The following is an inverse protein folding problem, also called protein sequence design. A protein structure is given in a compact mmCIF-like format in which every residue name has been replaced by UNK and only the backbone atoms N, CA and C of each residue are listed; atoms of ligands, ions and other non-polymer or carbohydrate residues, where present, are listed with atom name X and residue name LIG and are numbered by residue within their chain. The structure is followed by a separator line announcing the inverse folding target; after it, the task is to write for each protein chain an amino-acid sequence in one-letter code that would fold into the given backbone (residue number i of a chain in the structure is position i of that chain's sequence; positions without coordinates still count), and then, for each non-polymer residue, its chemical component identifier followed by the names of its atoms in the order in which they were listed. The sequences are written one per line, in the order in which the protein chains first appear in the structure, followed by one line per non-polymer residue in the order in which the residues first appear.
data_IF_165744887764
#
_entry.id   IF_165744887764
#
_cell.length_a   1.000
_cell.length_b   1.000
_cell.length_c   1.000
_cell.angle_alpha   90.00
_cell.angle_beta   90.00
_cell.angle_gamma   90.00
#
_symmetry.space_group_name_H-M   'P 1'
#
loop_
_entity.id
_entity.type
_entity.pdbx_description
1 polymer ?
#
# COMPACT_ATOMS: atom_id res chain seq x y z
N UNK A 1 188.84 74.23 -15.30
CA UNK A 1 187.98 73.86 -16.49
C UNK A 1 187.04 72.78 -16.45
N UNK A 2 187.84 72.05 -15.36
CA UNK A 2 186.43 70.48 -15.25
C UNK A 2 185.94 70.71 -13.95
N UNK A 3 185.86 72.06 -12.63
CA UNK A 3 185.27 72.32 -11.54
C UNK A 3 183.70 72.60 -11.70
N UNK A 4 183.13 73.31 -12.89
CA UNK A 4 182.42 73.73 -13.16
C UNK A 4 181.39 72.76 -13.55
N UNK A 5 181.39 71.56 -14.49
CA UNK A 5 180.74 70.16 -14.81
C UNK A 5 180.21 69.73 -13.71
N UNK A 6 181.19 69.65 -12.41
CA UNK A 6 180.40 68.47 -11.30
C UNK A 6 179.19 69.21 -10.84
N UNK A 7 179.03 70.76 -10.48
CA UNK A 7 178.07 71.82 -10.06
C UNK A 7 176.79 71.23 -10.91
N UNK A 8 176.87 71.31 -12.03
CA UNK A 8 175.35 71.24 -12.79
C UNK A 8 174.35 69.80 -12.82
N UNK A 9 176.18 68.71 -12.63
CA UNK A 9 175.18 67.27 -12.11
C UNK A 9 174.44 67.20 -11.07
N UNK A 10 174.85 67.92 -10.11
CA UNK A 10 174.21 67.98 -8.63
C UNK A 10 172.81 68.90 -9.01
N UNK A 11 172.68 69.80 -9.19
CA UNK A 11 171.49 70.74 -9.51
C UNK A 11 170.42 69.81 -10.40
N UNK A 12 170.83 69.00 -11.08
CA UNK A 12 169.93 68.27 -12.14
C UNK A 12 169.22 67.06 -11.68
N UNK A 13 170.28 66.88 -10.29
CA UNK A 13 169.99 65.31 -9.75
C UNK A 13 168.92 65.96 -8.53
N UNK A 14 169.37 67.22 -7.66
CA UNK A 14 168.29 67.26 -6.87
C UNK A 14 166.60 68.45 -7.72
N UNK A 15 166.78 69.00 -9.11
CA UNK A 15 165.78 68.83 -9.34
C UNK A 15 164.92 67.80 -9.49
N UNK A 16 165.06 66.40 -10.33
CA UNK A 16 164.49 64.88 -10.21
C UNK A 16 163.83 64.80 -9.23
N UNK A 17 164.54 64.83 -7.81
CA UNK A 17 164.28 64.27 -6.60
C UNK A 17 163.10 65.14 -5.98
N UNK A 18 163.11 66.32 -6.19
CA UNK A 18 161.85 67.50 -5.85
C UNK A 18 161.07 66.82 -7.11
N UNK A 19 160.91 67.32 -7.93
CA UNK A 19 159.65 66.69 -8.69
C UNK A 19 158.98 65.30 -8.19
N UNK A 20 160.26 63.84 -8.20
CA UNK A 20 159.52 62.87 -7.58
C UNK A 20 159.11 63.17 -6.60
N UNK A 21 159.00 63.72 -5.49
CA UNK A 21 159.02 64.58 -4.07
C UNK A 21 157.31 64.95 -4.26
N UNK A 22 156.94 65.90 -5.45
CA UNK A 22 155.78 66.59 -5.40
C UNK A 22 155.01 65.69 -6.30
N UNK A 23 155.39 64.62 -7.39
CA UNK A 23 154.38 63.76 -7.79
C UNK A 23 153.83 62.58 -6.26
N UNK A 24 154.40 62.56 -5.75
CA UNK A 24 154.46 61.85 -4.63
C UNK A 24 153.00 62.28 -3.68
N UNK A 25 153.54 63.46 -3.58
CA UNK A 25 152.81 64.52 -3.02
C UNK A 25 151.37 64.57 -3.64
N UNK A 26 150.98 65.04 -4.49
CA UNK A 26 149.81 64.81 -5.32
C UNK A 26 149.10 63.76 -5.34
N UNK A 27 150.22 62.48 -5.49
CA UNK A 27 149.54 61.32 -5.96
C UNK A 27 148.82 61.38 -4.38
N UNK A 28 149.45 61.14 -3.40
CA UNK A 28 148.92 61.32 -1.83
C UNK A 28 147.59 62.06 -1.80
N UNK A 29 147.40 63.11 -2.09
CA UNK A 29 146.43 64.07 -1.99
C UNK A 29 145.18 64.01 -3.25
N UNK A 30 145.63 62.87 -4.22
CA UNK A 30 144.81 62.53 -4.87
C UNK A 30 144.08 61.87 -4.11
N UNK A 31 144.56 60.77 -3.88
CA UNK A 31 143.82 59.59 -2.87
C UNK A 31 143.03 59.65 -1.57
N UNK A 32 143.61 61.09 -1.10
CA UNK A 32 143.19 61.36 0.30
C UNK A 32 141.80 62.31 -0.14
N UNK A 33 141.73 63.26 -1.35
CA UNK A 33 140.74 63.75 -1.41
C UNK A 33 139.50 62.38 -2.45
N UNK A 34 140.00 61.46 -2.83
CA UNK A 34 138.55 60.57 -3.52
C UNK A 34 138.66 59.79 -2.33
N UNK A 35 139.17 59.66 -1.15
CA UNK A 35 139.17 58.67 0.32
C UNK A 35 137.86 59.67 0.42
N UNK A 36 138.29 61.09 0.86
CA UNK A 36 137.02 62.17 1.40
C UNK A 36 135.78 61.95 0.71
N UNK A 37 135.78 62.28 -0.97
CA UNK A 37 134.30 62.39 -1.60
C UNK A 37 133.63 60.59 -1.31
N UNK A 38 134.38 59.52 -1.13
CA UNK A 38 133.96 58.43 -1.30
C UNK A 38 133.08 58.62 0.01
N UNK A 39 133.94 58.87 1.25
CA UNK A 39 133.38 59.04 2.90
C UNK A 39 131.97 60.31 3.06
N UNK A 40 132.29 61.03 2.18
CA UNK A 40 130.99 61.96 2.55
C UNK A 40 129.75 61.31 0.84
N UNK A 41 130.40 60.67 0.00
CA UNK A 41 129.00 60.03 -0.88
C UNK A 41 128.48 58.64 -0.21
N UNK A 42 129.08 58.22 0.92
CA UNK A 42 128.39 57.21 1.93
C UNK A 42 127.73 57.64 2.69
N UNK A 43 128.21 58.54 3.50
CA UNK A 43 127.50 59.16 4.43
C UNK A 43 126.22 60.03 4.02
N UNK A 44 126.55 60.54 2.78
CA UNK A 44 125.30 61.45 2.17
C UNK A 44 123.87 59.69 1.42
N UNK A 45 124.46 58.69 1.00
CA UNK A 45 123.52 57.64 0.75
C UNK A 45 122.87 56.83 1.91
N UNK A 46 123.72 56.83 3.20
CA UNK A 46 122.97 56.46 4.75
C UNK A 46 122.06 57.24 5.01
N UNK A 47 121.98 58.66 4.98
CA UNK A 47 121.01 59.71 5.13
C UNK A 47 119.71 59.91 4.03
N UNK A 48 120.25 59.57 2.99
CA UNK A 48 118.93 59.05 1.86
C UNK A 48 118.43 58.20 2.28
N UNK A 49 119.17 57.20 2.55
CA UNK A 49 118.54 55.89 2.65
C UNK A 49 117.49 55.79 4.10
N UNK A 50 118.22 56.60 4.76
CA UNK A 50 117.20 57.02 6.36
C UNK A 50 115.72 57.71 6.28
N UNK A 51 115.80 58.53 5.18
CA UNK A 51 114.51 59.52 4.57
C UNK A 51 113.77 58.68 3.87
N UNK A 52 114.30 57.99 2.91
CA UNK A 52 113.81 56.64 2.07
C UNK A 52 112.50 55.83 3.04
N UNK A 53 113.62 55.60 4.48
CA UNK A 53 112.73 54.46 5.00
C UNK A 53 111.91 55.39 6.18
N UNK A 54 111.76 56.03 6.22
CA UNK A 54 111.21 57.34 7.19
C UNK A 54 110.20 57.53 6.18
N UNK A 55 109.93 58.34 4.66
CA UNK A 55 108.92 58.04 3.75
C UNK A 55 107.83 57.02 3.29
N UNK A 56 108.44 55.47 3.60
CA UNK A 56 107.75 54.62 3.71
C UNK A 56 107.03 54.11 4.39
N UNK A 57 107.55 54.26 5.59
CA UNK A 57 107.04 54.14 7.49
C UNK A 57 105.56 54.83 7.00
N UNK A 58 106.04 56.41 6.56
CA UNK A 58 104.96 57.09 6.44
C UNK A 58 103.62 56.55 5.41
N UNK A 59 104.33 56.59 4.44
CA UNK A 59 103.48 56.03 3.74
C UNK A 59 102.69 54.30 4.08
N UNK A 60 102.97 53.47 4.73
CA UNK A 60 102.61 52.43 5.24
C UNK A 60 101.34 52.64 6.16
N UNK A 61 101.60 53.56 7.15
CA UNK A 61 100.85 54.30 7.97
C UNK A 61 99.24 55.14 7.51
N UNK A 62 99.53 55.92 6.31
CA UNK A 62 98.68 56.34 5.31
C UNK A 62 98.14 55.15 4.77
N UNK A 63 97.92 54.01 4.29
CA UNK A 63 97.69 53.25 3.60
C UNK A 63 97.00 52.35 4.67
N UNK A 64 97.57 51.92 6.24
CA UNK A 64 96.50 51.62 6.85
C UNK A 64 95.61 52.23 7.48
N UNK A 65 95.28 53.55 7.80
CA UNK A 65 94.70 54.68 7.92
C UNK A 65 93.62 54.40 6.63
N UNK A 66 93.46 54.24 5.48
CA UNK A 66 93.07 54.14 4.70
C UNK A 66 92.05 53.24 4.36
N UNK A 67 92.97 51.89 4.63
CA UNK A 67 91.74 50.66 5.02
C UNK A 67 91.43 50.35 6.19
N UNK A 68 91.12 51.05 6.68
CA UNK A 68 90.78 51.36 8.30
C UNK A 68 89.39 52.20 7.69
N UNK A 69 89.51 53.01 7.27
CA UNK A 69 88.49 53.82 6.92
C UNK A 69 87.64 53.31 5.79
N UNK A 70 88.00 52.27 4.99
CA UNK A 70 87.59 51.65 4.00
C UNK A 70 86.78 50.69 4.56
N UNK A 71 87.34 49.89 5.60
CA UNK A 71 86.76 48.79 6.11
C UNK A 71 85.15 49.38 7.50
N UNK A 72 85.64 50.41 7.79
CA UNK A 72 84.67 51.69 8.93
C UNK A 72 83.65 51.45 7.99
N UNK A 73 83.78 52.41 6.77
CA UNK A 73 82.46 52.65 5.98
C UNK A 73 82.15 51.27 5.31
N UNK A 74 82.28 50.03 5.28
CA UNK A 74 81.86 48.82 4.68
C UNK A 74 80.87 48.34 5.99
N UNK A 75 81.20 48.20 7.08
CA UNK A 75 80.75 47.93 8.81
C UNK A 75 79.31 48.79 8.59
N UNK A 76 79.95 50.12 8.51
CA UNK A 76 78.34 51.19 8.33
C UNK A 76 77.42 50.95 7.40
N UNK A 77 77.89 50.66 6.11
CA UNK A 77 76.92 49.79 5.05
C UNK A 77 76.52 48.78 5.77
N UNK A 78 77.35 47.96 6.16
CA UNK A 78 76.25 46.77 6.42
C UNK A 78 75.45 46.66 7.93
N UNK A 79 75.83 47.37 9.02
CA UNK A 79 74.99 47.68 9.95
C UNK A 79 73.65 49.00 9.17
N UNK A 80 73.70 49.37 8.14
CA UNK A 80 72.74 50.19 7.19
C UNK A 80 71.72 49.25 6.90
N UNK A 81 72.29 48.16 6.03
CA UNK A 81 71.56 47.07 5.32
C UNK A 81 70.50 46.42 6.10
N UNK A 82 71.41 46.19 7.40
CA UNK A 82 70.70 44.99 8.27
C UNK A 82 69.36 45.58 8.44
N UNK A 83 69.84 47.06 9.26
CA UNK A 83 68.48 47.69 9.94
C UNK A 83 67.25 47.73 8.69
N UNK A 84 67.86 48.26 7.52
CA UNK A 84 67.12 48.00 6.66
C UNK A 84 66.45 46.25 6.58
N UNK A 85 66.89 45.69 6.16
CA UNK A 85 66.58 44.09 6.44
C UNK A 85 65.69 43.61 7.59
N UNK A 86 65.85 44.35 8.68
CA UNK A 86 65.38 44.09 9.90
C UNK A 86 63.57 44.26 9.76
N UNK A 87 63.85 46.13 9.47
CA UNK A 87 62.68 47.08 9.51
C UNK A 87 61.64 46.50 8.06
N UNK A 88 62.15 45.34 7.00
CA UNK A 88 61.48 44.86 6.11
C UNK A 88 60.73 43.76 6.54
N UNK A 89 61.55 42.73 7.08
CA UNK A 89 61.01 41.43 7.84
C UNK A 89 59.81 41.86 9.11
N UNK A 90 60.33 42.80 9.93
CA UNK A 90 58.86 43.39 11.02
C UNK A 90 57.71 43.24 9.81
N UNK A 91 58.09 44.40 8.72
CA UNK A 91 56.63 44.96 7.96
C UNK A 91 56.24 43.20 7.47
N UNK A 92 56.89 42.39 6.57
CA UNK A 92 56.52 41.22 6.05
C UNK A 92 55.50 40.36 7.31
N UNK A 93 56.04 40.21 8.41
CA UNK A 93 55.24 39.34 9.24
C UNK A 93 54.22 40.01 9.84
N UNK A 94 54.35 41.78 10.48
CA UNK A 94 53.07 42.25 10.38
C UNK A 94 51.98 42.42 9.12
N UNK A 95 52.18 42.15 8.31
CA UNK A 95 51.43 42.23 7.17
C UNK A 95 50.84 40.88 6.97
N UNK A 96 52.10 39.48 7.16
CA UNK A 96 50.55 38.21 7.09
C UNK A 96 50.31 37.73 8.70
N UNK A 97 50.66 38.51 9.70
CA UNK A 97 49.71 38.23 10.40
C UNK A 97 48.22 39.21 10.88
N UNK A 98 48.09 40.02 9.78
CA UNK A 98 47.00 40.67 9.33
C UNK A 98 45.87 40.51 8.56
N UNK A 99 46.94 39.37 7.33
CA UNK A 99 46.06 38.54 6.67
C UNK A 99 45.66 37.15 6.99
N UNK A 100 46.09 36.71 8.44
CA UNK A 100 45.75 35.82 8.46
C UNK A 100 44.76 36.08 9.70
N UNK A 101 44.64 36.38 10.20
CA UNK A 101 43.70 37.30 11.69
C UNK A 101 42.44 37.49 10.40
N UNK A 102 42.52 38.09 9.08
CA UNK A 102 41.80 38.33 8.00
C UNK A 102 41.03 36.79 7.68
N UNK A 103 41.90 35.98 7.44
CA UNK A 103 41.71 34.98 7.38
C UNK A 103 40.89 34.31 8.08
N UNK A 104 41.45 34.28 9.63
CA UNK A 104 40.68 33.17 10.52
C UNK A 104 39.53 34.39 10.60
N UNK A 105 38.80 35.52 10.58
CA UNK A 105 37.42 35.65 10.94
C UNK A 105 36.80 35.02 9.45
N UNK A 106 37.19 35.14 8.41
CA UNK A 106 36.54 34.64 7.03
C UNK A 106 36.43 33.13 7.79
N UNK A 107 37.12 32.41 8.10
CA UNK A 107 36.91 31.14 8.22
C UNK A 107 35.40 30.79 9.30
N UNK A 108 35.89 31.73 10.60
CA UNK A 108 35.09 31.62 11.31
C UNK A 108 33.26 32.04 10.73
N UNK A 109 33.36 33.20 9.92
CA UNK A 109 31.68 33.39 9.88
C UNK A 109 31.34 32.11 8.72
N UNK A 110 32.16 31.49 8.04
CA UNK A 110 31.62 30.45 6.89
C UNK A 110 31.63 29.27 7.67
N UNK A 111 32.71 28.98 8.75
CA UNK A 111 31.75 27.86 9.78
C UNK A 111 30.57 27.83 10.58
N UNK A 112 30.56 29.62 11.21
CA UNK A 112 29.12 29.87 12.05
C UNK A 112 27.82 29.80 10.79
N UNK A 113 28.07 29.83 9.38
CA UNK A 113 27.02 29.88 8.30
C UNK A 113 26.75 28.30 8.13
N UNK A 114 27.94 27.72 8.27
CA UNK A 114 27.77 26.30 7.98
C UNK A 114 26.87 25.42 9.53
N UNK A 115 27.41 26.04 10.48
CA UNK A 115 26.21 25.32 11.62
C UNK A 115 25.12 26.03 11.79
N UNK A 116 24.61 27.05 11.40
CA UNK A 116 23.25 28.05 11.44
C UNK A 116 22.29 26.37 9.82
N UNK A 117 22.97 26.55 9.07
CA UNK A 117 22.61 25.76 7.81
C UNK A 117 22.49 24.14 8.36
N UNK A 118 23.17 23.28 9.38
CA UNK A 118 23.22 22.28 9.66
C UNK A 118 21.78 22.35 10.85
N UNK A 119 22.05 23.05 11.35
CA UNK A 119 20.85 23.02 12.11
C UNK A 119 19.45 23.27 12.17
N UNK A 120 19.22 24.13 10.71
CA UNK A 120 18.13 24.28 9.77
C UNK A 120 17.70 23.02 9.48
N UNK A 121 18.70 22.21 8.81
CA UNK A 121 18.33 20.79 8.35
C UNK A 121 17.93 20.27 9.10
N UNK A 122 18.94 19.75 10.30
CA UNK A 122 18.15 19.16 11.10
C UNK A 122 17.06 19.18 11.96
N UNK A 123 16.44 20.54 12.13
CA UNK A 123 15.26 20.96 12.84
C UNK A 123 14.16 20.57 11.96
N UNK A 124 14.10 20.79 10.56
CA UNK A 124 13.36 20.36 9.55
C UNK A 124 13.35 18.99 9.22
N UNK A 125 13.94 18.22 9.39
CA UNK A 125 14.36 16.83 9.02
C UNK A 125 13.89 16.21 10.68
N UNK A 126 13.96 17.00 11.55
CA UNK A 126 13.35 16.42 12.99
C UNK A 126 11.87 16.15 13.02
N UNK A 127 11.45 17.79 12.24
CA UNK A 127 9.92 18.28 12.37
C UNK A 127 9.29 16.94 10.81
N UNK A 128 9.88 16.79 9.88
CA UNK A 128 9.42 15.58 9.02
C UNK A 128 9.12 14.52 9.78
N UNK A 129 9.87 13.80 10.49
CA UNK A 129 9.92 12.66 11.40
C UNK A 129 8.99 12.57 12.24
N UNK A 130 8.84 13.74 13.01
CA UNK A 130 7.61 13.98 13.58
C UNK A 130 5.95 13.77 13.26
N UNK A 131 6.04 14.39 11.87
CA UNK A 131 4.75 14.88 11.17
C UNK A 131 4.43 13.17 10.28
N UNK A 132 5.60 12.50 10.10
CA UNK A 132 5.72 11.18 9.64
C UNK A 132 4.59 9.77 10.76
N UNK A 133 5.42 10.26 12.03
CA UNK A 133 5.16 9.62 13.36
C UNK A 133 4.05 9.85 13.47
N UNK A 134 3.60 11.22 13.73
CA UNK A 134 1.98 11.83 14.02
C UNK A 134 1.58 10.85 12.91
N UNK A 135 1.08 11.36 11.42
CA UNK A 135 0.15 10.38 10.37
C UNK A 135 0.24 8.89 10.48
N UNK A 136 1.30 8.30 11.17
CA UNK A 136 1.16 6.56 11.26
C UNK A 136 0.33 6.23 12.32
N UNK A 137 0.76 6.83 13.50
CA UNK A 137 -0.40 6.57 14.55
C UNK A 137 -2.24 7.46 14.35
N UNK A 138 -1.87 8.29 13.70
CA UNK A 138 -3.68 8.87 13.29
C UNK A 138 -3.92 7.71 12.29
N UNK A 139 -3.45 6.84 11.48
CA UNK A 139 -3.74 5.72 10.43
C UNK A 139 -4.02 4.83 10.91
N UNK A 140 -3.21 4.67 12.05
CA UNK A 140 -3.30 3.24 13.23
C UNK A 140 -4.46 3.31 13.96
N UNK A 141 -4.65 4.45 14.33
CA UNK A 141 -6.15 4.79 15.04
C UNK A 141 -7.42 4.40 14.52
N UNK A 142 -7.47 5.22 13.28
CA UNK A 142 -8.37 5.31 11.83
C UNK A 142 -8.68 3.64 11.95
N UNK A 143 -7.60 3.08 11.35
CA UNK A 143 -7.53 1.69 10.92
C UNK A 143 -8.65 0.40 12.10
N UNK A 144 -7.81 0.74 13.26
CA UNK A 144 -8.95 0.13 14.69
C UNK A 144 -9.97 0.73 14.42
N UNK A 145 -10.52 1.57 14.35
CA UNK A 145 -11.80 2.53 14.97
C UNK A 145 -12.61 1.90 13.68
N UNK A 146 -11.78 1.89 12.57
CA UNK A 146 -12.78 1.07 11.19
C UNK A 146 -13.13 0.05 11.52
N UNK A 147 -12.29 -1.14 12.57
CA UNK A 147 -12.45 -2.53 12.40
C UNK A 147 -13.16 -2.75 13.55
N UNK A 148 -13.49 -2.12 14.60
CA UNK A 148 -14.39 -1.98 15.40
C UNK A 148 -16.07 -1.85 14.58
N UNK A 149 -16.11 -0.54 13.98
CA UNK A 149 -17.51 0.00 13.79
C UNK A 149 -17.68 -1.38 12.66
N UNK A 150 -16.68 -2.35 11.53
CA UNK A 150 -16.82 -3.25 11.22
C UNK A 150 -17.39 -4.27 11.95
N UNK A 151 -16.60 -4.75 12.55
CA UNK A 151 -17.22 -5.52 13.84
C UNK A 151 -18.61 -5.71 14.71
N UNK A 152 -19.09 -4.22 14.82
CA UNK A 152 -20.16 -4.06 15.23
C UNK A 152 -21.49 -4.06 14.84
N UNK A 153 -21.27 -3.22 13.38
CA UNK A 153 -21.99 -4.03 12.02
C UNK A 153 -22.00 -5.19 11.64
N UNK A 154 -21.00 -6.19 12.21
CA UNK A 154 -21.43 -7.40 11.49
C UNK A 154 -22.35 -8.34 12.76
N UNK A 155 -22.08 -7.67 14.16
CA UNK A 155 -22.57 -8.81 14.91
C UNK A 155 -24.08 -8.14 15.08
N UNK A 156 -24.27 -7.14 14.49
CA UNK A 156 -26.13 -6.02 14.61
C UNK A 156 -26.83 -6.91 13.35
N UNK A 157 -26.00 -6.93 11.95
CA UNK A 157 -26.49 -7.33 11.22
C UNK A 157 -26.74 -9.66 11.64
N UNK A 158 -25.92 -10.05 12.01
CA UNK A 158 -26.07 -11.38 12.65
C UNK A 158 -27.42 -11.24 13.56
N UNK A 159 -27.49 -10.10 14.79
CA UNK A 159 -28.67 -9.88 15.42
C UNK A 159 -29.88 -10.18 15.04
N UNK A 160 -29.89 -9.24 13.63
CA UNK A 160 -30.96 -9.17 13.02
C UNK A 160 -31.89 -10.07 11.88
N UNK A 161 -30.31 -10.85 11.63
CA UNK A 161 -30.93 -12.42 10.89
C UNK A 161 -31.29 -13.19 12.04
N UNK A 162 -31.07 -13.10 12.96
CA UNK A 162 -31.50 -13.94 13.97
C UNK A 162 -32.72 -13.60 14.38
N UNK A 163 -32.97 -12.53 14.61
CA UNK A 163 -34.32 -12.14 14.90
C UNK A 163 -35.56 -12.02 13.95
N UNK A 164 -34.81 -12.05 12.77
CA UNK A 164 -36.35 -12.29 11.40
C UNK A 164 -36.44 -13.59 11.24
N UNK A 165 -35.46 -14.61 11.43
CA UNK A 165 -35.18 -16.16 11.22
C UNK A 165 -36.25 -16.92 12.30
N UNK A 166 -36.57 -15.59 13.95
CA UNK A 166 -37.43 -16.11 14.24
C UNK A 166 -38.86 -15.45 14.51
N UNK A 167 -38.57 -14.52 13.56
CA UNK A 167 -40.07 -13.81 13.72
C UNK A 167 -40.74 -14.92 12.27
N UNK A 168 -40.06 -14.96 11.37
CA UNK A 168 -40.14 -16.26 10.42
C UNK A 168 -40.79 -17.42 10.90
N UNK A 169 -40.15 -17.91 11.45
CA UNK A 169 -40.51 -19.22 12.24
C UNK A 169 -41.84 -19.17 12.80
N UNK A 170 -42.03 -18.16 13.74
CA UNK A 170 -43.26 -18.08 14.32
C UNK A 170 -44.36 -17.42 13.49
N UNK A 171 -44.07 -17.02 12.37
CA UNK A 171 -45.30 -16.92 11.20
C UNK A 171 -45.87 -18.08 10.68
N UNK A 172 -44.88 -19.01 10.14
CA UNK A 172 -44.86 -20.28 9.70
C UNK A 172 -45.36 -21.24 10.73
N UNK A 173 -45.24 -21.05 11.96
CA UNK A 173 -46.24 -21.86 13.27
C UNK A 173 -47.52 -21.50 13.22
N UNK A 174 -48.00 -20.11 13.13
CA UNK A 174 -49.44 -19.48 12.89
C UNK A 174 -50.17 -19.40 11.55
N UNK A 175 -49.34 -19.83 10.77
CA UNK A 175 -50.00 -19.96 8.88
C UNK A 175 -50.41 -21.61 9.71
N UNK A 176 -49.59 -22.69 10.31
CA UNK A 176 -49.73 -23.80 10.14
C UNK A 176 -50.94 -24.29 11.08
N UNK A 177 -51.12 -23.38 12.27
CA UNK A 177 -52.11 -23.56 13.14
C UNK A 177 -53.47 -23.25 12.64
N UNK A 178 -53.66 -22.60 11.81
CA UNK A 178 -54.82 -21.72 11.02
C UNK A 178 -55.52 -22.83 9.94
N UNK A 179 -54.43 -22.93 9.56
CA UNK A 179 -54.71 -24.32 8.42
C UNK A 179 -55.31 -25.79 8.99
N UNK A 180 -54.68 -25.86 10.39
CA UNK A 180 -55.33 -26.81 10.89
C UNK A 180 -56.36 -26.60 11.66
N UNK A 181 -56.76 -25.54 11.86
CA UNK A 181 -57.52 -25.76 12.87
C UNK A 181 -59.40 -25.39 11.08
N UNK A 182 -58.60 -24.54 10.70
CA UNK A 182 -59.54 -24.64 9.35
C UNK A 182 -60.19 -26.22 9.12
N UNK A 183 -59.18 -27.27 8.53
CA UNK A 183 -59.17 -28.43 8.33
C UNK A 183 -60.08 -28.92 9.35
N UNK A 184 -59.66 -29.10 10.67
CA UNK A 184 -61.02 -29.57 11.86
C UNK A 184 -62.40 -28.98 11.69
N UNK A 185 -62.66 -27.30 11.44
CA UNK A 185 -63.63 -26.91 10.98
C UNK A 185 -64.25 -27.56 10.00
N UNK A 186 -63.84 -27.83 8.84
CA UNK A 186 -64.13 -28.18 7.50
C UNK A 186 -64.37 -29.95 8.15
N UNK A 187 -63.75 -30.70 8.83
CA UNK A 187 -63.99 -32.00 9.42
C UNK A 187 -65.49 -32.22 9.70
N UNK A 188 -65.52 -31.40 10.93
CA UNK A 188 -66.95 -30.74 11.59
C UNK A 188 -68.02 -30.94 10.69
N UNK A 189 -67.89 -29.57 9.43
CA UNK A 189 -68.53 -29.62 8.93
C UNK A 189 -69.51 -30.93 7.89
N UNK A 190 -68.43 -31.68 7.76
CA UNK A 190 -68.85 -32.54 6.74
C UNK A 190 -69.20 -33.53 7.55
N UNK A 191 -68.78 -33.38 8.78
CA UNK A 191 -69.88 -35.00 9.90
C UNK A 191 -70.88 -34.20 10.08
N UNK A 192 -71.40 -32.86 10.68
CA UNK A 192 -72.52 -32.81 10.35
C UNK A 192 -73.42 -32.48 9.06
N UNK A 193 -73.14 -32.21 7.67
CA UNK A 193 -73.53 -32.80 7.15
C UNK A 193 -74.16 -34.04 6.71
N UNK A 194 -73.31 -35.12 6.80
CA UNK A 194 -73.40 -36.44 7.12
C UNK A 194 -74.65 -37.00 8.01
N UNK A 195 -74.17 -36.28 9.20
CA UNK A 195 -75.36 -36.54 9.85
C UNK A 195 -77.05 -36.29 9.39
N UNK A 196 -76.68 -34.90 9.07
CA UNK A 196 -78.07 -34.63 8.32
C UNK A 196 -79.13 -35.05 7.35
N UNK A 197 -77.95 -35.47 6.36
CA UNK A 197 -78.17 -36.59 5.47
C UNK A 197 -78.90 -38.01 5.87
N UNK A 198 -78.12 -38.48 6.73
CA UNK A 198 -78.63 -39.42 7.29
C UNK A 198 -79.93 -39.86 7.67
N UNK A 199 -79.77 -39.03 8.93
CA UNK A 199 -80.96 -38.30 9.31
C UNK A 199 -82.63 -38.31 8.89
N UNK A 200 -82.19 -37.18 7.28
CA UNK A 200 -83.16 -37.05 6.27
C UNK A 200 -83.42 -38.30 5.36
N UNK A 201 -82.53 -39.80 4.96
CA UNK A 201 -82.71 -40.57 4.50
C UNK A 201 -83.56 -41.26 5.56
N UNK A 202 -83.47 -41.74 6.99
CA UNK A 202 -83.98 -42.43 8.25
C UNK A 202 -85.22 -42.01 8.09
N UNK A 203 -85.96 -40.50 8.26
CA UNK A 203 -87.17 -39.89 8.12
C UNK A 203 -87.57 -40.21 6.96
N UNK A 204 -87.20 -40.82 5.67
CA UNK A 204 -88.24 -41.25 4.30
C UNK A 204 -88.01 -42.21 4.44
N UNK A 205 -87.43 -43.26 4.74
CA UNK A 205 -87.65 -44.94 5.50
C UNK A 205 -88.89 -44.83 5.35
N UNK A 206 -88.91 -44.27 6.85
CA UNK A 206 -89.95 -44.34 8.03
C UNK A 206 -91.13 -43.85 7.51
N UNK A 207 -91.16 -42.97 6.79
CA UNK A 207 -92.40 -42.00 6.05
C UNK A 207 -92.52 -43.06 4.53
N UNK A 208 -92.22 -43.94 3.99
CA UNK A 208 -92.08 -45.37 2.59
C UNK A 208 -92.78 -46.20 3.55
N UNK A 209 -92.56 -46.75 4.76
CA UNK A 209 -93.19 -47.60 5.21
C UNK A 209 -94.36 -47.29 6.09
N UNK A 210 -94.22 -46.10 6.13
CA UNK A 210 -96.04 -45.65 7.11
C UNK A 210 -97.21 -45.45 5.90
N UNK A 211 -96.53 -45.15 4.77
CA UNK A 211 -97.05 -45.00 3.52
C UNK A 211 -97.40 -46.51 3.06
N UNK A 212 -96.48 -47.32 2.99
CA UNK A 212 -96.85 -49.04 2.46
C UNK A 212 -97.79 -49.43 3.43
N UNK A 213 -97.78 -48.88 4.44
CA UNK A 213 -98.68 -49.61 5.69
C UNK A 213 -99.96 -49.22 5.40
N UNK A 214 -100.25 -48.18 5.08
CA UNK A 214 -101.60 -47.20 4.22
C UNK A 214 -102.21 -47.25 3.34
N UNK A 215 -101.11 -48.13 2.51
CA UNK A 215 -101.70 -48.54 1.14
C UNK A 215 -101.97 -49.78 1.35
N UNK A 216 -101.69 -50.99 2.55
CA UNK A 216 -101.40 -52.06 2.50
C UNK A 216 -103.39 -52.26 3.34
N UNK A 217 -103.67 -51.39 4.09
CA UNK A 217 -104.55 -51.05 4.41
C UNK A 217 -105.68 -50.95 3.44
N UNK A 218 -105.63 -49.83 2.86
CA UNK A 218 -106.45 -49.79 2.07
C UNK A 218 -107.08 -50.79 0.49
N UNK A 219 -105.88 -51.22 0.06
CA UNK A 219 -106.20 -52.76 -0.33
C UNK A 219 -106.67 -53.79 0.34
N UNK A 220 -106.56 -53.97 1.58
CA UNK A 220 -107.65 -54.91 2.00
C UNK A 220 -108.82 -54.31 2.13
N UNK A 221 -109.52 -52.83 2.35
CA UNK A 221 -111.09 -52.65 2.76
C UNK A 221 -110.96 -52.37 1.18
N UNK A 222 -111.01 -52.31 -0.01
CA UNK A 222 -110.81 -52.70 -1.78
C UNK A 222 -111.08 -53.97 -1.13
N UNK A 223 -110.09 -54.47 -1.14
CA UNK A 223 -110.73 -56.04 -1.57
C UNK A 223 -111.55 -56.87 -0.60
N UNK A 224 -112.38 -56.13 0.42
CA UNK A 224 -113.38 -56.79 1.18
C UNK A 224 -114.60 -55.94 0.34
N UNK A 225 -114.52 -54.57 -0.12
CA UNK A 225 -115.51 -54.04 -0.28
C UNK A 225 -116.03 -55.15 -1.74
N UNK A 226 -114.69 -54.94 -2.27
CA UNK A 226 -114.82 -56.12 -3.96
C UNK A 226 -115.54 -57.65 -3.99
N UNK A 227 -115.00 -58.11 -3.28
CA UNK A 227 -115.76 -59.40 -2.50
C UNK A 227 -117.07 -59.15 -1.99
N UNK A 228 -117.30 -58.83 -0.97
CA UNK A 228 -119.08 -58.40 -0.85
C UNK A 228 -119.64 -58.03 -2.16
N UNK A 229 -119.07 -57.06 -3.18
CA UNK A 229 -120.11 -56.70 -4.67
C UNK A 229 -119.99 -57.74 -5.30
N UNK A 230 -119.04 -58.91 -5.42
CA UNK A 230 -118.82 -59.54 -6.30
C UNK A 230 -119.78 -60.80 -5.96
N UNK A 231 -119.98 -61.01 -4.34
CA UNK A 231 -120.83 -62.00 -3.90
C UNK A 231 -122.70 -61.13 -4.36
N UNK A 232 -122.71 -60.05 -4.12
CA UNK A 232 -123.99 -59.55 -4.59
C UNK A 232 -124.34 -59.98 -6.09
N UNK A 233 -123.55 -59.65 -6.60
CA UNK A 233 -123.58 -59.89 -8.43
C UNK A 233 -123.61 -61.51 -8.86
N UNK A 234 -122.82 -62.40 -7.64
CA UNK A 234 -123.22 -64.01 -8.40
C UNK A 234 -124.56 -64.11 -7.79
N UNK A 235 -125.08 -63.25 -6.42
CA UNK A 235 -125.70 -63.90 -6.44
C UNK A 235 -127.45 -62.95 -6.79
N UNK A 236 -127.39 -62.04 -7.61
CA UNK A 236 -128.12 -61.86 -8.78
C UNK A 236 -128.17 -62.78 -10.25
N UNK A 237 -126.82 -62.72 -10.21
CA UNK A 237 -126.97 -63.85 -11.54
C UNK A 237 -127.55 -65.37 -11.66
N UNK A 238 -126.86 -65.64 -10.32
CA UNK A 238 -127.97 -67.05 -9.93
C UNK A 238 -129.32 -67.14 -9.80
N UNK A 239 -129.95 -65.55 -9.20
CA UNK A 239 -131.39 -65.95 -9.25
C UNK A 239 -131.54 -65.87 -10.99
N UNK A 240 -131.01 -64.85 -11.57
CA UNK A 240 -131.67 -64.82 -13.31
C UNK A 240 -131.01 -66.38 -13.93
N UNK A 241 -130.41 -66.95 -13.29
CA UNK A 241 -130.38 -69.03 -14.43
C UNK A 241 -129.36 -68.66 -14.97
N UNK A 242 -128.08 -67.44 -14.72
CA UNK A 242 -126.93 -67.21 -15.92
C UNK A 242 -125.79 -68.28 -15.61
N UNK A 243 -124.93 -68.81 -15.88
CA UNK A 243 -123.98 -69.48 -15.85
C UNK A 243 -122.87 -69.07 -14.73
N UNK A 244 -122.98 -69.17 -13.65
CA UNK A 244 -122.12 -68.79 -12.59
C UNK A 244 -120.65 -68.54 -12.62
N UNK A 245 -120.40 -70.07 -12.85
CA UNK A 245 -118.31 -70.82 -13.58
C UNK A 245 -117.65 -69.53 -13.89
N UNK A 246 -117.76 -68.29 -14.48
CA UNK A 246 -117.10 -67.36 -14.79
C UNK A 246 -116.57 -66.23 -13.38
N UNK A 247 -117.82 -65.87 -12.53
CA UNK A 247 -118.12 -65.41 -12.00
C UNK A 247 -116.89 -66.02 -10.95
N UNK A 248 -117.32 -66.63 -10.32
CA UNK A 248 -116.53 -67.39 -9.21
C UNK A 248 -115.22 -67.95 -9.39
N UNK A 249 -115.03 -67.90 -10.40
CA UNK A 249 -113.30 -67.84 -11.21
C UNK A 249 -112.66 -66.28 -10.82
N UNK A 250 -113.44 -65.74 -11.13
CA UNK A 250 -112.92 -64.26 -11.55
C UNK A 250 -112.68 -63.63 -9.78
N UNK A 251 -114.05 -63.43 -8.58
CA UNK A 251 -114.03 -63.48 -7.43
C UNK A 251 -113.10 -64.08 -6.53
N UNK A 252 -112.75 -65.46 -6.54
CA UNK A 252 -111.45 -66.13 -6.30
C UNK A 252 -110.39 -65.39 -6.35
N UNK A 253 -109.75 -64.59 -7.73
CA UNK A 253 -108.74 -64.30 -8.18
C UNK A 253 -108.15 -63.00 -7.19
N UNK A 254 -109.22 -63.01 -6.63
CA UNK A 254 -109.50 -61.54 -6.11
C UNK A 254 -109.10 -59.84 -7.21
N UNK A 255 -108.93 -58.66 -6.25
CA UNK A 255 -108.05 -57.55 -6.91
C UNK A 255 -106.58 -57.69 -6.66
N UNK A 256 -106.15 -58.45 -7.83
CA UNK A 256 -104.55 -59.05 -8.12
C UNK A 256 -104.79 -57.77 -9.54
N UNK A 257 -103.77 -57.10 -9.41
CA UNK A 257 -103.06 -56.59 -10.66
C UNK A 257 -103.04 -57.76 -11.36
N UNK A 258 -103.34 -58.04 -12.57
CA UNK A 258 -103.37 -58.86 -13.26
C UNK A 258 -102.65 -57.77 -14.39
N UNK A 259 -101.60 -58.29 -14.24
CA UNK A 259 -99.84 -57.75 -15.05
C UNK A 259 -100.13 -58.89 -16.07
N UNK A 260 -101.02 -59.33 -16.71
CA UNK A 260 -100.31 -60.14 -18.24
C UNK A 260 -100.14 -59.12 -19.20
N UNK A 261 -99.24 -58.12 -19.18
CA UNK A 261 -98.70 -57.28 -20.46
C UNK A 261 -97.59 -57.33 -20.06
N UNK A 262 -96.55 -58.02 -20.80
CA UNK A 262 -94.83 -57.81 -21.23
C UNK A 262 -94.47 -56.74 -19.92
N UNK A 263 -93.89 -57.50 -18.95
CA UNK A 263 -93.19 -56.82 -18.19
C UNK A 263 -91.66 -55.93 -19.01
N UNK A 264 -91.35 -55.07 -19.69
CA UNK A 264 -90.77 -54.58 -20.52
C UNK A 264 -89.68 -54.70 -19.22
N UNK A 265 -88.03 -55.24 -19.84
CA UNK A 265 -86.95 -55.46 -19.02
C UNK A 265 -86.55 -53.88 -19.25
N UNK A 266 -87.29 -53.19 -18.25
CA UNK A 266 -86.58 -51.84 -18.01
C UNK A 266 -85.57 -52.20 -16.70
N UNK A 267 -84.22 -52.53 -16.72
CA UNK A 267 -83.57 -52.11 -16.16
C UNK A 267 -83.06 -50.94 -15.94
N UNK A 268 -83.99 -49.81 -15.22
CA UNK A 268 -83.32 -48.18 -15.57
C UNK A 268 -82.49 -48.36 -14.04
N UNK A 269 -81.12 -48.06 -14.68
CA UNK A 269 -80.28 -47.95 -13.28
C UNK A 269 -79.60 -46.59 -12.70
N UNK A 270 -80.47 -45.78 -13.39
CA UNK A 270 -81.01 -44.60 -12.02
C UNK A 270 -82.52 -43.96 -12.05
N UNK A 271 -82.49 -42.75 -11.80
CA UNK A 271 -83.71 -42.25 -11.03
C UNK A 271 -84.36 -41.39 -11.62
N UNK A 272 -84.12 -41.60 -13.12
CA UNK A 272 -84.84 -40.87 -14.27
C UNK A 272 -85.76 -41.74 -15.37
N UNK A 273 -85.89 -42.72 -15.32
CA UNK A 273 -86.34 -44.03 -15.52
C UNK A 273 -86.75 -43.59 -17.43
N UNK A 274 -85.59 -42.98 -17.50
CA UNK A 274 -85.41 -43.30 -19.44
C UNK A 274 -84.45 -44.00 -19.94
N UNK A 275 -84.77 -44.88 -21.29
CA UNK A 275 -84.11 -45.64 -21.94
C UNK A 275 -83.03 -44.73 -22.16
N UNK A 276 -81.73 -44.71 -22.24
CA UNK A 276 -80.62 -44.26 -23.20
C UNK A 276 -80.50 -45.46 -24.01
N UNK A 277 -80.79 -44.68 -25.10
CA UNK A 277 -80.43 -45.45 -26.72
C UNK A 277 -79.34 -46.30 -26.72
N UNK A 278 -79.08 -47.67 -26.61
CA UNK A 278 -77.63 -48.23 -26.91
C UNK A 278 -76.97 -47.77 -27.85
N UNK A 279 -76.34 -46.88 -28.20
CA UNK A 279 -76.13 -46.06 -29.78
C UNK A 279 -74.70 -47.04 -29.80
N UNK A 280 -73.97 -48.18 -29.96
CA UNK A 280 -72.81 -48.79 -30.18
C UNK A 280 -72.63 -48.30 -31.40
N UNK A 281 -72.53 -46.88 -32.02
CA UNK A 281 -71.27 -46.47 -33.06
C UNK A 281 -69.66 -46.44 -32.65
N UNK A 282 -68.93 -46.73 -33.76
CA UNK A 282 -67.44 -46.67 -33.85
C UNK A 282 -67.16 -45.06 -32.98
N UNK A 283 -67.73 -44.18 -33.52
CA UNK A 283 -67.82 -42.95 -32.86
C UNK A 283 -67.78 -42.91 -31.12
N UNK A 284 -68.85 -43.38 -30.48
CA UNK A 284 -69.41 -43.84 -29.25
C UNK A 284 -68.08 -44.79 -28.52
N UNK A 285 -67.47 -46.02 -29.15
CA UNK A 285 -66.44 -46.75 -28.52
C UNK A 285 -65.46 -46.47 -28.23
N UNK A 286 -64.29 -44.82 -29.35
CA UNK A 286 -63.80 -44.35 -28.99
C UNK A 286 -63.71 -43.44 -28.17
N UNK A 287 -64.66 -42.76 -28.01
CA UNK A 287 -65.35 -42.01 -26.70
C UNK A 287 -64.85 -42.69 -25.51
N UNK A 288 -65.37 -43.59 -25.58
CA UNK A 288 -65.23 -44.80 -24.43
C UNK A 288 -64.41 -44.59 -23.77
N UNK A 289 -63.24 -45.48 -24.70
CA UNK A 289 -62.29 -45.72 -24.22
C UNK A 289 -61.14 -44.66 -23.89
N UNK A 290 -61.63 -43.58 -24.77
CA UNK A 290 -60.64 -42.24 -23.88
C UNK A 290 -61.03 -42.27 -22.32
N UNK A 291 -61.81 -42.27 -21.76
CA UNK A 291 -62.50 -42.29 -20.72
C UNK A 291 -62.33 -43.66 -19.76
N UNK A 292 -61.78 -44.70 -20.26
CA UNK A 292 -61.76 -45.66 -19.48
C UNK A 292 -60.64 -45.54 -18.58
N UNK A 293 -60.55 -46.08 -16.76
CA UNK A 293 -59.54 -45.56 -16.27
C UNK A 293 -58.22 -46.93 -17.07
N UNK A 294 -57.31 -46.42 -17.04
CA UNK A 294 -56.17 -47.24 -17.79
C UNK A 294 -54.72 -46.71 -17.29
N UNK A 295 -53.67 -47.11 -16.86
CA UNK A 295 -52.57 -46.62 -16.58
C UNK A 295 -52.18 -44.64 -17.38
N UNK A 296 -51.76 -44.12 -16.71
CA UNK A 296 -51.20 -42.91 -16.65
C UNK A 296 -50.70 -42.86 -17.63
N UNK A 297 -49.73 -43.13 -18.16
CA UNK A 297 -49.01 -43.63 -19.66
C UNK A 297 -49.76 -43.62 -20.77
N UNK A 298 -50.56 -44.40 -20.70
CA UNK A 298 -51.36 -44.95 -22.36
C UNK A 298 -52.51 -44.21 -22.16
N UNK A 299 -53.21 -43.41 -20.78
CA UNK A 299 -54.25 -41.94 -21.07
C UNK A 299 -53.53 -40.81 -21.51
N UNK A 300 -52.13 -40.85 -21.56
CA UNK A 300 -51.82 -39.29 -21.59
C UNK A 300 -51.62 -39.39 -23.43
N UNK A 301 -51.10 -40.50 -23.99
CA UNK A 301 -51.28 -41.00 -25.57
C UNK A 301 -52.57 -40.65 -26.11
N UNK A 302 -53.48 -41.30 -25.59
CA UNK A 302 -54.97 -41.50 -26.03
C UNK A 302 -55.74 -39.82 -25.58
N UNK A 303 -54.93 -39.00 -24.80
CA UNK A 303 -56.02 -37.71 -24.95
C UNK A 303 -55.24 -36.52 -26.08
N UNK A 304 -53.85 -36.76 -26.69
CA UNK A 304 -53.35 -35.96 -27.28
C UNK A 304 -51.84 -35.13 -26.60
#
# INVERSE_FOLDING_TARGET
VQEQYQQEQRMKLEQRENQKRNFKQAQLESVNTHAFIRAQQRANAEAEEKERQLYLAQQEQITKLRREREKEKIREAQLHSERVLEKLTVRQQDQTAREEEKMAKVVAERDAKQAQQEEEKERKKSEMLKSIVAHRELMKKEKLHRHEITKQQSRDAALAMTEAERMFAEQQQLKAEKIREEKRKLSEFNIQMMAEKSAKIQQLKEDEQELRAKNAQVLMEEEAAFQQYAQQVISKAAEERKNLYPLYKAARKGIKPVFHGIRPTYLACDSSGAEMPNIQSPATKTIRKRHEPADIREAKIRLG
#
